data_IF_569107059956
#
_entry.id   IF_569107059956
#
_cell.length_a   1.000
_cell.length_b   1.000
_cell.length_c   1.000
_cell.angle_alpha   90.00
_cell.angle_beta   90.00
_cell.angle_gamma   90.00
#
_symmetry.space_group_name_H-M   'P 1'
#
loop_
_entity.id
_entity.type
_entity.pdbx_description
1 polymer ?
#
# COMPACT_ATOMS: atom_id res chain seq x y z
N UNK A 1 -18.88 6.11 -7.05
CA UNK A 1 -18.51 5.30 -6.32
C UNK A 1 -17.09 4.88 -5.96
N UNK A 2 -16.92 4.06 -5.14
CA UNK A 2 -15.57 4.25 -4.56
C UNK A 2 -14.51 3.11 -4.40
N UNK A 3 -14.76 2.67 -5.90
CA UNK A 3 -13.81 1.26 -6.40
C UNK A 3 -12.51 1.82 -6.21
N UNK A 4 -11.94 2.75 -6.26
CA UNK A 4 -9.93 2.80 -5.95
C UNK A 4 -10.00 4.01 -4.58
N UNK A 5 -10.52 3.79 -3.70
CA UNK A 5 -10.75 5.00 -2.48
C UNK A 5 -9.20 4.58 -2.10
N UNK A 6 -8.83 3.45 -2.03
CA UNK A 6 -7.90 3.54 -1.64
C UNK A 6 -6.65 3.72 -2.05
N UNK A 7 -6.82 3.18 -3.12
CA UNK A 7 -5.53 4.17 -4.21
C UNK A 7 -5.55 5.54 -4.13
N UNK A 8 -6.96 5.98 -4.06
CA UNK A 8 -6.65 7.82 -3.95
C UNK A 8 -5.72 8.72 -2.89
N UNK A 9 -6.37 7.20 -1.66
CA UNK A 9 -6.04 7.81 -0.33
C UNK A 9 -4.52 7.91 -0.42
N UNK A 10 -3.97 6.61 -0.99
CA UNK A 10 -2.09 6.34 -1.07
C UNK A 10 -1.72 7.27 -1.67
N UNK A 11 -1.99 7.87 -3.00
CA UNK A 11 -1.56 8.85 -3.40
C UNK A 11 -1.64 10.31 -3.02
N UNK A 12 -2.35 10.53 -2.33
CA UNK A 12 -2.88 11.72 -1.99
C UNK A 12 -1.89 11.81 -0.34
N UNK A 13 -1.72 10.79 0.09
CA UNK A 13 -0.52 11.16 0.95
C UNK A 13 0.92 10.76 0.41
N UNK A 14 0.92 9.90 -0.27
CA UNK A 14 2.67 10.17 -1.35
C UNK A 14 2.61 11.65 -1.48
N UNK A 15 1.35 12.28 -2.44
CA UNK A 15 1.85 13.77 -2.59
C UNK A 15 2.12 14.96 -1.41
N UNK A 16 1.47 14.54 -0.05
CA UNK A 16 1.76 14.67 1.08
C UNK A 16 3.18 15.15 1.40
N UNK A 17 3.73 13.82 1.48
CA UNK A 17 5.42 13.68 2.08
C UNK A 17 5.88 14.32 0.66
N UNK A 18 5.70 14.25 -0.22
CA UNK A 18 6.61 15.09 -0.83
C UNK A 18 6.79 16.62 -1.03
N UNK A 19 5.31 16.98 -0.67
CA UNK A 19 5.02 18.59 -0.27
C UNK A 19 6.13 18.74 1.12
N UNK A 20 6.44 18.02 1.89
CA UNK A 20 7.08 18.06 2.94
C UNK A 20 8.30 17.75 3.22
N UNK A 21 9.13 16.96 1.61
CA UNK A 21 10.33 16.80 1.30
C UNK A 21 10.60 15.80 2.04
N UNK A 22 9.56 14.88 2.46
CA UNK A 22 10.07 13.34 2.92
C UNK A 22 10.22 13.11 1.15
N UNK A 23 11.32 13.03 0.72
CA UNK A 23 10.87 12.00 -0.83
C UNK A 23 11.62 10.29 0.06
N UNK A 24 12.50 10.34 0.35
CA UNK A 24 12.66 8.56 0.61
C UNK A 24 11.53 8.09 1.05
N UNK A 25 10.59 8.62 1.97
CA UNK A 25 9.90 8.14 2.44
C UNK A 25 8.52 7.97 1.53
N UNK A 26 8.25 9.04 0.56
CA UNK A 26 7.11 8.81 -0.29
C UNK A 26 7.37 7.74 -1.66
N UNK A 27 8.60 7.51 -1.68
CA UNK A 27 9.16 7.05 -2.71
C UNK A 27 9.25 5.25 -2.27
N UNK A 28 9.12 5.46 -0.79
CA UNK A 28 8.99 3.54 -0.50
C UNK A 28 7.15 3.36 -0.32
N UNK A 29 6.65 4.03 -0.07
CA UNK A 29 5.38 4.41 -0.02
C UNK A 29 5.37 4.25 -1.33
N UNK A 30 5.29 4.67 -2.41
CA UNK A 30 4.82 4.75 -3.73
C UNK A 30 5.22 3.13 -4.45
N UNK A 31 6.27 2.62 -3.86
CA UNK A 31 6.70 1.41 -4.20
C UNK A 31 5.57 -0.03 -3.58
N UNK A 32 6.33 0.43 -2.30
CA UNK A 32 4.59 -0.47 -1.75
C UNK A 32 3.07 -0.92 -2.43
N UNK A 33 2.58 0.35 -2.71
CA UNK A 33 1.56 0.56 -3.52
C UNK A 33 1.48 0.07 -5.30
N UNK A 34 2.52 0.12 -5.54
CA UNK A 34 3.06 -0.40 -6.84
C UNK A 34 2.89 -1.73 -6.55
N UNK A 35 3.53 -2.23 -6.12
CA UNK A 35 3.72 -3.59 -5.66
C UNK A 35 2.07 -4.37 -5.04
N UNK A 36 1.42 -3.88 -4.13
CA UNK A 36 0.40 -4.15 -4.17
C UNK A 36 -0.46 -4.07 -5.08
N UNK A 37 -0.09 -3.16 -5.74
CA UNK A 37 -1.68 -3.18 -7.17
C UNK A 37 -0.94 -4.27 -8.27
N UNK A 38 -0.15 -4.80 -8.50
CA UNK A 38 0.43 -5.77 -9.17
C UNK A 38 0.24 -6.67 -8.92
N UNK A 39 0.04 -7.05 -7.56
CA UNK A 39 -0.96 -8.45 -7.26
C UNK A 39 -2.20 -8.22 -7.00
N UNK A 40 -2.75 -7.49 -7.04
CA UNK A 40 -4.33 -7.43 -7.23
C UNK A 40 -4.42 -7.15 -8.78
N UNK A 41 -3.65 -6.95 -9.41
CA UNK A 41 -4.20 -6.74 -10.57
C UNK A 41 -4.58 -6.03 -11.16
N UNK A 42 -4.96 -4.75 -10.80
CA UNK A 42 -5.52 -3.63 -10.67
C UNK A 42 -5.12 -2.53 -10.14
N UNK A 43 -5.00 -1.38 -10.35
CA UNK A 43 -5.02 -0.08 -10.06
C UNK A 43 -6.12 0.53 -9.24
N UNK A 44 -6.79 -0.08 -9.57
CA UNK A 44 -8.25 0.41 -9.07
C UNK A 44 -8.69 -0.20 -7.15
N UNK A 45 -8.20 -0.37 -6.01
CA UNK A 45 -8.20 -0.74 -5.38
C UNK A 45 -8.87 -0.05 -4.15
N UNK A 46 -9.95 -0.87 -3.44
CA UNK A 46 -10.59 -0.17 -2.25
C UNK A 46 -10.78 -0.77 -0.67
N UNK A 47 -11.12 0.25 -0.40
CA UNK A 47 -10.87 -0.15 1.39
C UNK A 47 -10.94 -1.54 1.91
N UNK A 48 -11.89 -2.48 1.19
CA UNK A 48 -12.49 -3.47 1.60
C UNK A 48 -11.64 -4.56 0.99
N UNK A 49 -10.56 -4.17 0.51
CA UNK A 49 -9.65 -4.93 -0.19
C UNK A 49 -8.69 -5.18 0.64
N UNK A 50 -8.44 -4.75 1.39
CA UNK A 50 -7.48 -4.36 2.41
C UNK A 50 -8.04 -5.34 3.76
N UNK A 51 -8.09 -6.76 3.56
CA UNK A 51 -8.40 -7.30 4.77
C UNK A 51 -7.57 -8.42 5.41
N UNK A 52 -7.51 -9.21 6.40
CA UNK A 52 -6.45 -9.89 6.64
C UNK A 52 -6.31 -11.33 5.79
N UNK A 53 -7.24 -11.56 5.18
CA UNK A 53 -6.91 -12.67 4.08
C UNK A 53 -5.99 -12.06 2.83
N UNK A 54 -6.27 -11.01 2.01
CA UNK A 54 -5.76 -10.34 1.50
C UNK A 54 -4.11 -10.04 1.68
N UNK A 55 -3.91 -9.50 2.75
CA UNK A 55 -2.76 -9.40 3.00
C UNK A 55 -1.81 -10.58 3.67
N UNK A 56 -2.40 -11.64 4.17
CA UNK A 56 -1.64 -12.67 4.42
C UNK A 56 -1.68 -13.39 2.56
N UNK A 57 -2.42 -13.56 1.64
CA UNK A 57 -1.60 -13.76 0.44
C UNK A 57 -0.88 -12.66 -0.15
N UNK A 58 -1.12 -11.88 -0.16
CA UNK A 58 0.31 -10.84 -0.41
C UNK A 58 1.77 -11.19 0.45
N UNK A 59 1.48 -11.31 1.50
CA UNK A 59 2.91 -11.61 2.25
C UNK A 59 3.56 -13.19 1.67
N UNK A 60 2.57 -13.79 1.39
CA UNK A 60 2.97 -15.22 0.37
C UNK A 60 3.53 -15.14 -0.43
N UNK A 61 2.90 -13.76 -1.53
CA UNK A 61 3.26 -13.42 -2.52
C UNK A 61 4.54 -12.70 -2.68
N UNK A 62 4.65 -11.85 -1.92
CA UNK A 62 6.34 -11.27 -1.61
C UNK A 62 7.38 -12.49 -1.18
N UNK A 63 6.85 -13.39 -0.51
CA UNK A 63 7.97 -14.12 -0.16
C UNK A 63 8.29 -15.01 -1.41
N UNK A 64 7.48 -15.42 -2.18
CA UNK A 64 7.15 -16.12 -3.46
C UNK A 64 8.42 -15.45 -4.45
N UNK A 65 8.66 -14.16 -4.57
CA UNK A 65 9.11 -13.17 -5.33
C UNK A 65 10.59 -12.95 -4.43
N UNK A 66 10.64 -13.92 -3.35
CA UNK A 66 12.28 -13.57 -2.48
C UNK A 66 12.77 -12.15 -1.96
N UNK A 67 11.46 -11.62 -2.00
CA UNK A 67 11.82 -10.18 -0.97
C UNK A 67 12.16 -10.68 0.51
N UNK A 68 13.11 -9.72 0.92
CA UNK A 68 13.92 -10.14 2.48
C UNK A 68 12.47 -9.88 3.01
N UNK A 69 12.55 -10.61 4.90
CA UNK A 69 11.27 -10.22 5.41
C UNK A 69 11.66 -8.80 5.74
N UNK A 70 11.94 -8.19 5.76
CA UNK A 70 12.34 -6.89 6.72
C UNK A 70 11.35 -6.08 5.65
N UNK A 71 11.74 -5.96 4.07
CA UNK A 71 11.20 -4.90 3.03
C UNK A 71 9.67 -5.89 2.99
N UNK A 72 9.18 -7.26 3.25
CA UNK A 72 8.07 -7.23 3.56
C UNK A 72 7.08 -6.64 4.66
N UNK A 73 7.55 -6.41 5.97
CA UNK A 73 7.26 -6.30 6.95
C UNK A 73 6.76 -4.80 6.86
N UNK A 74 8.04 -3.83 5.61
CA UNK A 74 7.73 -2.50 5.75
C UNK A 74 6.70 -2.34 4.68
N UNK A 75 6.38 -2.61 3.71
CA UNK A 75 5.45 -3.23 3.03
C UNK A 75 4.02 -3.28 3.70
N UNK A 76 3.86 -4.56 4.38
CA UNK A 76 2.25 -4.34 5.26
C UNK A 76 2.33 -3.56 6.41
N UNK A 77 3.39 -2.75 6.80
CA UNK A 77 3.13 -1.62 7.77
C UNK A 77 2.34 -0.47 6.93
N UNK A 78 3.21 0.30 5.93
CA UNK A 78 2.69 0.87 5.35
C UNK A 78 1.50 0.94 4.61
N UNK A 79 0.68 -0.75 4.07
CA UNK A 79 -0.48 -0.29 3.13
C UNK A 79 -1.61 -0.33 4.88
N UNK A 80 -1.03 -0.77 5.92
CA UNK A 80 -1.79 -0.39 7.30
C UNK A 80 -1.58 1.23 7.53
N UNK A 81 -1.26 1.83 7.18
CA UNK A 81 -0.78 2.91 7.65
C UNK A 81 -1.81 4.04 6.95
N UNK A 82 -1.81 3.50 5.65
CA UNK A 82 -2.85 4.24 4.36
C UNK A 82 -4.37 4.00 5.09
N UNK A 83 -5.01 2.45 5.02
CA UNK A 83 -5.74 2.30 5.49
C UNK A 83 -6.53 3.10 6.71
N UNK A 84 -5.43 3.00 7.83
CA UNK A 84 -5.81 4.00 8.60
C UNK A 84 -6.21 5.31 9.17
N UNK A 85 -4.99 5.74 8.27
CA UNK A 85 -5.62 7.41 7.50
C UNK A 85 -7.20 7.60 6.68
N UNK A 86 -7.22 6.59 6.00
CA UNK A 86 -8.48 6.49 5.29
C UNK A 86 -10.08 5.88 5.59
N UNK A 87 -9.72 5.38 6.70
CA UNK A 87 -10.80 4.71 7.45
C UNK A 87 -11.27 5.73 8.38
N UNK A 88 -10.15 6.79 8.87
CA UNK A 88 -10.70 7.49 9.85
C UNK A 88 -11.13 8.92 9.51
N UNK A 89 -11.25 9.06 8.19
CA UNK A 89 -11.72 10.36 7.56
C UNK A 89 -13.20 9.94 7.10
#
# INVERSE_FOLDING_TARGET
MEKNRFTICANNYIDCLRQEGRYSTAHVYKHAIRSFSQFCGTQSITFSRINRETLKRYSNYLLASRLKPNTISTYMRMLRSIYNRGVDT
#
